data_IF_628825509301
#
_entry.id   IF_628825509301
#
_cell.length_a   1.000
_cell.length_b   1.000
_cell.length_c   1.000
_cell.angle_alpha   90.00
_cell.angle_beta   90.00
_cell.angle_gamma   90.00
#
_symmetry.space_group_name_H-M   'P 1'
#
loop_
_entity.id
_entity.type
_entity.pdbx_description
1 polymer ?
#
# COMPACT_ATOMS: atom_id res chain seq x y z
N UNK A 1 -9.66 -9.90 19.61
CA UNK A 1 -9.42 -9.10 18.79
C UNK A 1 -8.81 -9.12 17.92
N UNK A 2 -8.95 -8.75 17.93
CA UNK A 2 -8.23 -9.18 16.94
C UNK A 2 -7.95 -7.71 16.63
N UNK A 3 -7.43 -7.44 16.78
CA UNK A 3 -6.31 -6.92 16.32
C UNK A 3 -6.47 -6.40 15.18
N UNK A 4 -5.75 -6.16 14.83
CA UNK A 4 -5.49 -5.58 14.25
C UNK A 4 -5.16 -6.29 12.89
N UNK A 5 -6.14 -6.02 11.80
CA UNK A 5 -5.84 -7.03 10.49
C UNK A 5 -5.19 -5.77 9.95
N UNK A 6 -4.01 -5.74 10.03
CA UNK A 6 -3.12 -4.40 9.41
C UNK A 6 -3.08 -4.81 7.51
N UNK A 7 -3.03 -5.53 7.41
CA UNK A 7 -2.93 -5.98 5.86
C UNK A 7 -4.17 -5.67 5.18
N UNK A 8 -5.29 -6.07 6.00
CA UNK A 8 -6.65 -5.87 5.45
C UNK A 8 -7.38 -4.75 5.55
N UNK A 9 -6.69 -3.77 6.53
CA UNK A 9 -6.66 -2.19 6.70
C UNK A 9 -5.96 -1.63 5.55
N UNK A 10 -4.98 -2.24 5.10
CA UNK A 10 -3.64 -1.23 3.97
C UNK A 10 -4.53 -1.55 2.95
N UNK A 11 -5.21 -2.76 2.63
CA UNK A 11 -6.25 -2.88 1.31
C UNK A 11 -7.02 -2.04 1.56
N UNK A 12 -7.88 -2.05 2.37
CA UNK A 12 -8.94 -1.09 2.58
C UNK A 12 -8.64 0.76 2.18
N UNK A 13 -7.77 1.36 2.62
CA UNK A 13 -7.11 2.21 2.49
C UNK A 13 -6.97 2.24 1.14
N UNK A 14 -6.17 1.90 0.52
CA UNK A 14 -5.51 1.96 -1.33
C UNK A 14 -6.66 1.63 -1.61
N UNK A 15 -8.10 1.12 -1.55
CA UNK A 15 -9.04 1.09 -2.11
C UNK A 15 -9.82 2.23 -2.29
N UNK A 16 -9.33 3.44 -1.17
CA UNK A 16 -10.29 4.61 -0.87
C UNK A 16 -9.50 5.80 -1.91
N UNK A 17 -8.44 5.29 -2.55
CA UNK A 17 -7.28 6.67 -2.42
C UNK A 17 -7.48 6.61 -4.24
N UNK A 18 -7.22 7.45 -4.76
CA UNK A 18 -7.33 7.78 -6.38
C UNK A 18 -5.74 7.18 -7.03
N UNK A 19 -5.02 7.61 -6.29
CA UNK A 19 -3.72 7.31 -6.51
C UNK A 19 -2.71 6.88 -5.78
N UNK A 20 -1.53 6.55 -6.22
CA UNK A 20 -0.63 5.83 -5.51
C UNK A 20 -0.20 6.04 -4.09
N UNK A 21 -0.03 5.81 -3.50
CA UNK A 21 0.63 6.13 -1.51
C UNK A 21 1.38 5.47 -1.41
N UNK A 22 2.53 6.44 -0.63
CA UNK A 22 3.65 5.67 -0.10
C UNK A 22 3.89 5.22 1.32
N UNK A 23 4.80 4.51 1.74
CA UNK A 23 4.83 3.72 3.08
C UNK A 23 4.12 4.61 3.96
N UNK A 24 5.00 5.88 4.20
CA UNK A 24 4.53 7.08 5.29
C UNK A 24 2.71 7.23 5.09
N UNK A 25 2.14 7.22 3.99
CA UNK A 25 1.02 7.09 4.07
C UNK A 25 -0.26 6.69 4.57
N UNK A 26 0.69 5.51 4.48
CA UNK A 26 -0.59 4.04 5.01
C UNK A 26 0.29 4.45 6.73
N UNK A 27 1.78 4.32 7.04
CA UNK A 27 2.03 4.63 8.56
C UNK A 27 0.85 5.26 9.08
N UNK A 28 0.76 6.80 8.49
CA UNK A 28 -0.23 8.01 9.38
C UNK A 28 -1.79 7.16 9.53
N UNK A 29 -1.71 6.94 8.41
CA UNK A 29 -3.17 6.44 8.46
C UNK A 29 -3.62 5.26 9.45
N UNK A 30 -2.95 3.90 9.35
CA UNK A 30 -3.08 3.31 10.64
C UNK A 30 -2.64 3.14 11.62
N UNK A 31 -1.77 4.64 11.92
CA UNK A 31 -1.28 4.85 13.72
C UNK A 31 -0.03 3.50 13.89
N UNK A 32 0.21 3.34 13.23
CA UNK A 32 1.62 2.37 12.93
C UNK A 32 2.78 3.06 12.81
N UNK A 33 4.36 2.11 12.88
CA UNK A 33 5.31 2.21 12.71
C UNK A 33 5.75 2.53 10.85
N UNK A 34 7.21 3.00 10.52
CA UNK A 34 7.18 3.18 9.42
C UNK A 34 7.82 1.61 8.97
N UNK A 35 8.17 0.87 10.21
CA UNK A 35 8.67 -0.40 9.26
C UNK A 35 7.01 -1.61 9.41
N UNK A 36 6.54 -0.83 10.33
CA UNK A 36 5.33 -2.30 10.60
C UNK A 36 4.65 -2.28 9.51
N UNK A 37 4.64 -0.94 8.53
CA UNK A 37 4.17 -0.23 7.69
C UNK A 37 4.54 -1.23 5.98
N UNK A 38 5.80 -0.84 6.26
CA UNK A 38 6.61 -1.03 5.21
C UNK A 38 6.93 -2.92 4.69
N UNK A 39 6.77 -3.37 5.91
CA UNK A 39 6.73 -4.89 6.15
C UNK A 39 5.50 -5.65 5.77
N UNK A 40 4.00 -4.96 5.99
CA UNK A 40 2.94 -5.05 5.31
C UNK A 40 2.43 -5.63 3.99
N UNK A 41 3.17 -3.90 3.71
CA UNK A 41 3.23 -3.59 2.25
C UNK A 41 3.78 -4.66 1.30
N UNK A 42 5.03 -4.70 1.68
CA UNK A 42 5.88 -5.82 1.12
C UNK A 42 5.16 -7.19 0.91
N UNK A 43 4.84 -7.99 2.00
CA UNK A 43 3.92 -8.65 1.94
C UNK A 43 2.85 -9.06 0.72
N UNK A 44 2.26 -7.80 0.82
CA UNK A 44 0.54 -7.41 -0.18
C UNK A 44 1.49 -7.62 -1.40
N UNK A 45 2.60 -7.19 -1.70
CA UNK A 45 3.29 -6.78 -3.08
C UNK A 45 3.82 -8.31 -3.27
N UNK A 46 4.38 -9.27 -2.43
CA UNK A 46 4.88 -10.18 -2.62
C UNK A 46 3.45 -11.30 -3.14
N UNK A 47 2.08 -11.38 -2.62
CA UNK A 47 0.84 -12.08 -2.85
C UNK A 47 0.34 -11.61 -3.82
N UNK A 48 0.88 -10.49 -4.42
CA UNK A 48 0.35 -9.71 -6.01
C UNK A 48 -0.92 -9.13 -5.53
N UNK A 49 -1.67 -8.71 -4.22
CA UNK A 49 -2.37 -7.39 -4.66
C UNK A 49 -2.43 -6.14 -4.49
N UNK A 50 -1.04 -6.29 -4.30
CA UNK A 50 -0.60 -4.67 -4.72
C UNK A 50 0.55 -4.70 -4.99
N UNK A 51 0.73 -3.74 -5.84
CA UNK A 51 1.87 -3.50 -6.61
C UNK A 51 2.64 -1.77 -6.31
N UNK A 52 3.90 -2.67 -6.61
CA UNK A 52 4.45 -0.95 -6.56
C UNK A 52 5.58 -0.20 -7.32
N UNK A 53 5.87 0.85 -7.38
CA UNK A 53 6.92 1.31 -7.98
C UNK A 53 7.80 2.37 -7.28
N UNK A 54 9.19 2.62 -7.54
CA UNK A 54 10.29 3.46 -6.48
C UNK A 54 10.26 4.67 -7.67
N UNK A 55 9.77 5.43 -6.87
CA UNK A 55 9.80 7.14 -7.23
C UNK A 55 10.83 7.72 -6.47
N UNK A 56 11.77 7.79 -6.78
CA UNK A 56 13.51 9.26 -6.18
C UNK A 56 13.59 7.70 -4.66
N UNK A 57 13.39 8.70 -3.96
CA UNK A 57 13.52 7.42 -2.73
C UNK A 57 12.34 6.91 -1.75
N UNK A 58 11.46 7.14 -1.82
CA UNK A 58 10.20 6.72 -2.16
C UNK A 58 9.47 5.36 -2.76
N UNK A 59 9.11 4.52 -2.41
CA UNK A 59 7.94 3.47 -2.43
C UNK A 59 6.60 4.01 -2.84
N UNK A 60 5.90 3.90 -4.14
CA UNK A 60 4.13 4.07 -4.03
C UNK A 60 3.88 2.91 -4.40
N UNK A 61 2.16 2.54 -3.58
CA UNK A 61 2.12 1.23 -3.59
C UNK A 61 0.21 1.52 -4.15
N UNK A 62 0.01 1.04 -4.99
CA UNK A 62 -1.82 0.60 -5.36
C UNK A 62 -1.83 -0.68 -5.32
N UNK A 63 -3.59 -0.51 -5.17
CA UNK A 63 -4.37 -2.01 -5.37
C UNK A 63 -4.04 -2.56 -7.08
N UNK A 64 -3.31 -3.62 -7.21
CA UNK A 64 -3.03 -4.23 -8.44
C UNK A 64 -4.68 -4.36 -9.26
N UNK A 65 -5.48 -4.44 -8.65
CA UNK A 65 -6.95 -4.42 -9.44
C UNK A 65 -7.46 -3.23 -9.49
N UNK A 66 -6.80 -2.25 -9.04
CA UNK A 66 -7.73 -0.65 -9.09
C UNK A 66 -7.04 -0.19 -10.39
N UNK A 67 -5.77 -0.34 -10.93
CA UNK A 67 -4.88 0.43 -11.56
C UNK A 67 -4.63 -0.44 -12.82
N UNK A 68 -4.81 -1.80 -12.74
CA UNK A 68 -4.68 -2.86 -13.31
C UNK A 68 -4.00 -2.27 -15.17
N UNK A 69 -4.61 -1.84 -15.54
CA UNK A 69 -5.03 -1.33 -17.28
C UNK A 69 -4.55 0.21 -17.38
N UNK A 70 -5.16 0.77 -16.38
CA UNK A 70 -4.92 2.28 -16.83
C UNK A 70 -4.07 3.13 -16.29
N UNK A 71 -3.87 2.28 -15.21
CA UNK A 71 -2.67 3.36 -14.48
C UNK A 71 -1.17 3.03 -15.04
N UNK A 72 -0.63 3.90 -15.80
CA UNK A 72 0.29 3.57 -16.22
C UNK A 72 1.58 4.76 -15.47
N UNK A 73 2.72 3.82 -14.83
CA UNK A 73 3.85 4.98 -14.54
C UNK A 73 4.77 5.86 -15.12
N UNK A 74 4.26 7.23 -14.87
CA UNK A 74 4.67 7.86 -15.46
C UNK A 74 6.50 7.54 -15.96
#
# INVERSE_FOLDING_TARGET
MPKKDIPKKILLFLDKQDWPVTTENVMKELDVSWNTAQVHLLKLVASGKVKYKKVGRQNQFWLASKYNKEFKAP
#
